data_IF_380795974182
#
_entry.id   IF_380795974182
#
_cell.length_a   1.000
_cell.length_b   1.000
_cell.length_c   1.000
_cell.angle_alpha   90.00
_cell.angle_beta   90.00
_cell.angle_gamma   90.00
#
_symmetry.space_group_name_H-M   'P 1'
#
loop_
_entity.id
_entity.type
_entity.pdbx_description
1 polymer ?
#
# COMPACT_ATOMS: atom_id res chain seq x y z
N UNK A 1 6.28 19.39 10.43
CA UNK A 1 7.11 20.57 9.46
C UNK A 1 8.70 20.45 9.67
N UNK A 2 8.72 19.81 11.03
CA UNK A 2 10.51 19.95 11.08
C UNK A 2 10.92 18.87 10.67
N UNK A 3 10.73 17.14 10.26
CA UNK A 3 11.05 16.19 9.63
C UNK A 3 11.03 16.63 8.04
N UNK A 4 9.83 17.10 7.71
CA UNK A 4 9.96 17.82 6.09
C UNK A 4 11.62 18.23 5.85
N UNK A 5 11.54 19.17 6.72
CA UNK A 5 12.64 20.33 6.44
C UNK A 5 13.99 19.70 6.66
N UNK A 6 14.41 18.69 7.61
CA UNK A 6 15.27 17.88 7.85
C UNK A 6 15.60 17.12 6.58
N UNK A 7 14.35 16.22 5.97
CA UNK A 7 14.68 15.80 4.57
C UNK A 7 14.98 16.23 3.63
N UNK A 8 14.29 17.46 3.43
CA UNK A 8 14.56 18.63 2.61
C UNK A 8 15.93 18.90 2.49
N UNK A 9 17.07 19.32 3.50
CA UNK A 9 18.10 19.84 3.98
C UNK A 9 19.21 18.39 4.10
N UNK A 10 18.58 17.36 3.88
CA UNK A 10 19.28 15.73 3.64
C UNK A 10 19.32 15.22 2.17
N UNK A 11 18.30 15.76 1.58
CA UNK A 11 18.39 15.47 -0.18
C UNK A 11 19.35 16.71 -0.75
N UNK A 12 19.16 18.09 -0.05
CA UNK A 12 20.30 18.82 -0.69
C UNK A 12 21.67 18.59 -0.57
N UNK A 13 21.99 17.72 0.51
CA UNK A 13 23.34 17.71 1.07
C UNK A 13 23.48 16.38 0.23
N UNK A 14 22.72 15.59 -0.27
CA UNK A 14 23.03 14.32 -0.88
C UNK A 14 23.17 14.63 -2.41
N UNK A 15 23.15 16.13 -2.96
CA UNK A 15 22.99 16.73 -4.16
C UNK A 15 21.64 16.44 -5.44
N UNK A 16 20.91 16.17 -4.31
CA UNK A 16 19.35 15.95 -5.23
C UNK A 16 19.03 17.54 -5.33
N UNK A 17 18.99 17.71 -6.02
CA UNK A 17 18.81 19.10 -7.12
C UNK A 17 17.15 18.83 -7.77
N UNK A 18 16.43 19.69 -7.98
CA UNK A 18 15.16 19.84 -8.35
C UNK A 18 15.68 20.43 -9.86
N UNK A 19 14.79 20.00 -10.79
CA UNK A 19 15.00 20.26 -12.50
C UNK A 19 14.44 21.69 -12.22
N UNK A 20 14.59 22.86 -12.87
CA UNK A 20 14.25 24.37 -12.72
C UNK A 20 12.65 24.13 -13.35
N UNK A 21 12.46 23.02 -14.02
CA UNK A 21 10.86 22.97 -14.57
C UNK A 21 10.07 22.72 -13.65
N UNK A 22 10.89 21.71 -12.60
CA UNK A 22 10.17 20.85 -11.77
C UNK A 22 10.12 20.84 -10.78
N UNK A 23 10.28 22.28 -9.96
CA UNK A 23 10.88 22.91 -8.75
C UNK A 23 9.70 23.05 -8.37
N UNK A 24 9.33 22.56 -6.75
CA UNK A 24 8.47 22.87 -6.22
C UNK A 24 6.66 21.73 -6.69
N UNK A 25 6.96 20.87 -7.78
CA UNK A 25 5.97 19.82 -7.79
C UNK A 25 6.09 18.82 -7.36
N UNK A 26 5.44 17.84 -7.68
CA UNK A 26 5.36 16.49 -6.93
C UNK A 26 6.64 15.44 -8.15
N UNK A 27 6.93 15.89 -9.52
CA UNK A 27 8.15 15.56 -9.84
C UNK A 27 9.46 16.21 -9.12
N UNK A 28 9.66 17.13 -8.30
CA UNK A 28 10.66 17.47 -7.63
C UNK A 28 10.86 16.39 -6.27
N UNK A 29 11.75 16.26 -6.38
CA UNK A 29 11.99 14.69 -5.47
C UNK A 29 12.44 15.44 -3.96
N UNK A 30 12.79 16.94 -3.99
CA UNK A 30 13.28 17.76 -3.00
C UNK A 30 12.22 19.00 -2.43
N UNK A 31 11.26 18.74 -2.70
CA UNK A 31 9.69 19.79 -2.64
C UNK A 31 9.09 18.57 -1.20
N UNK A 32 8.65 20.18 -0.68
CA UNK A 32 8.00 19.70 0.41
C UNK A 32 6.64 18.34 -0.12
N UNK A 33 5.75 18.98 -0.99
CA UNK A 33 4.68 18.28 -1.78
C UNK A 33 5.31 17.24 -1.91
N UNK A 34 6.12 16.47 -2.17
CA UNK A 34 6.98 15.20 -2.64
C UNK A 34 7.31 14.44 -1.69
N UNK A 35 7.68 14.99 -0.43
CA UNK A 35 8.48 14.10 0.78
C UNK A 35 7.01 14.17 1.80
N UNK A 36 6.06 14.96 1.44
CA UNK A 36 5.07 15.15 2.42
C UNK A 36 3.63 13.90 2.02
N UNK A 37 4.15 13.61 0.44
CA UNK A 37 3.08 12.84 -0.19
C UNK A 37 4.13 10.85 0.46
N UNK A 38 5.35 11.46 -0.15
CA UNK A 38 6.25 10.03 0.55
C UNK A 38 5.88 9.65 2.05
N UNK A 39 5.98 10.74 3.09
CA UNK A 39 6.26 10.36 4.78
C UNK A 39 4.33 9.70 4.88
N UNK A 40 3.23 10.60 4.28
CA UNK A 40 2.38 10.05 4.59
C UNK A 40 1.94 8.83 3.75
N UNK A 41 2.20 8.15 2.71
CA UNK A 41 2.27 7.01 1.89
C UNK A 41 2.93 6.08 3.11
N UNK A 42 4.06 6.27 3.61
CA UNK A 42 4.31 5.34 4.33
C UNK A 42 4.34 5.01 5.96
N UNK A 43 3.63 6.00 6.31
CA UNK A 43 3.18 6.11 7.61
C UNK A 43 2.01 5.54 7.40
N UNK A 44 1.01 5.71 6.02
CA UNK A 44 -0.33 4.70 5.84
C UNK A 44 -0.27 3.34 5.53
N UNK A 45 1.03 2.37 4.96
CA UNK A 45 1.91 1.61 4.66
C UNK A 45 1.56 0.84 5.96
N UNK A 46 2.52 1.39 6.68
CA UNK A 46 2.73 0.98 8.29
C UNK A 46 1.60 0.90 9.12
N UNK A 47 0.80 1.48 8.96
CA UNK A 47 -0.97 1.31 9.91
C UNK A 47 -1.49 0.09 9.09
N UNK A 48 -1.69 -0.23 7.97
CA UNK A 48 -1.93 -0.97 7.33
C UNK A 48 -1.55 -2.00 7.07
N UNK A 49 -0.22 -2.60 7.40
CA UNK A 49 -0.06 -3.28 7.70
C UNK A 49 0.21 -3.65 9.30
N UNK A 50 -0.02 -3.10 9.56
CA UNK A 50 -0.20 -3.46 11.14
C UNK A 50 -1.66 -4.39 11.67
N UNK A 51 -2.22 -3.23 10.91
CA UNK A 51 -4.18 -3.41 10.80
C UNK A 51 -4.72 -4.85 10.30
N UNK A 52 -3.80 -5.38 9.68
CA UNK A 52 -3.74 -6.16 8.39
C UNK A 52 -2.39 -7.56 9.05
N UNK A 53 -1.71 -7.21 9.86
CA UNK A 53 -1.15 -8.32 10.98
C UNK A 53 -2.07 -8.74 12.02
N UNK A 54 -2.79 -7.78 12.57
CA UNK A 54 -3.38 -8.34 13.76
C UNK A 54 -5.10 -9.03 13.09
N UNK A 55 -5.37 -8.89 12.09
CA UNK A 55 -6.30 -9.43 11.27
C UNK A 55 -6.18 -10.62 10.77
N UNK A 56 -5.31 -11.07 11.07
CA UNK A 56 -4.58 -12.38 10.29
C UNK A 56 -4.31 -13.04 11.76
N UNK A 57 -4.49 -12.80 13.29
CA UNK A 57 -4.06 -13.56 14.12
C UNK A 57 -5.80 -14.30 13.93
N UNK A 58 -4.78 -16.27 14.03
CA UNK A 58 -6.39 -17.07 14.15
C UNK A 58 -7.65 -16.76 14.80
N UNK A 59 -7.86 -16.24 15.74
CA UNK A 59 -9.50 -16.28 16.09
C UNK A 59 -10.12 -14.74 15.67
N UNK A 60 -9.20 -13.58 15.39
CA UNK A 60 -9.93 -12.59 14.36
C UNK A 60 -10.24 -13.27 12.70
N UNK A 61 -9.13 -13.96 12.46
CA UNK A 61 -9.58 -14.53 11.18
C UNK A 61 -10.68 -15.64 11.20
N UNK A 62 -10.79 -16.46 12.28
CA UNK A 62 -12.28 -17.28 12.19
C UNK A 62 -13.45 -16.29 12.49
N UNK A 63 -13.48 -15.42 13.41
CA UNK A 63 -14.69 -14.48 13.83
C UNK A 63 -14.87 -13.65 12.18
N UNK A 64 -14.04 -12.99 11.39
CA UNK A 64 -14.33 -12.17 10.19
C UNK A 64 -13.28 -12.61 9.11
N UNK A 65 -13.24 -13.69 8.57
CA UNK A 65 -12.47 -14.17 7.33
C UNK A 65 -12.42 -13.09 6.09
N UNK A 66 -13.86 -12.62 5.99
CA UNK A 66 -13.29 -11.80 4.93
C UNK A 66 -13.69 -9.91 5.13
N UNK A 67 -12.85 -9.39 4.20
CA UNK A 67 -13.35 -8.10 4.42
C UNK A 67 -13.61 -7.42 2.68
N UNK A 68 -14.40 -6.27 2.78
CA UNK A 68 -15.02 -5.24 1.90
C UNK A 68 -14.20 -4.29 1.46
N UNK A 69 -13.40 -3.43 0.38
CA UNK A 69 -12.85 -2.74 -0.14
C UNK A 69 -13.93 -1.59 0.13
N UNK A 70 -13.58 -0.31 0.88
CA UNK A 70 -14.82 0.79 1.26
C UNK A 70 -13.91 2.15 0.88
N UNK A 71 -14.51 2.99 0.21
CA UNK A 71 -13.84 4.29 0.40
C UNK A 71 -14.11 4.64 1.94
N UNK A 72 -12.67 5.20 2.63
CA UNK A 72 -12.58 5.57 3.86
C UNK A 72 -12.37 7.45 3.46
N UNK A 73 -12.14 8.16 2.80
CA UNK A 73 -11.85 9.48 2.45
C UNK A 73 -12.29 9.85 1.01
N UNK A 74 -13.12 10.94 1.35
CA UNK A 74 -13.25 11.81 -0.54
C UNK A 74 -12.31 11.95 -1.42
N UNK A 75 -12.21 12.26 -2.45
CA UNK A 75 -11.28 12.35 -3.35
C UNK A 75 -12.07 13.26 -4.23
N UNK A 76 -11.24 14.31 -4.51
CA UNK A 76 -11.98 15.05 -6.21
C UNK A 76 -11.97 14.20 -7.08
N UNK A 77 -11.20 13.76 -7.67
CA UNK A 77 -10.91 12.58 -8.76
C UNK A 77 -10.92 11.02 -8.12
N UNK A 78 -11.81 10.38 -7.99
CA UNK A 78 -11.75 9.29 -7.70
C UNK A 78 -11.39 8.28 -8.78
N UNK A 79 -10.92 7.30 -8.18
CA UNK A 79 -11.02 5.89 -9.72
C UNK A 79 -11.69 4.99 -9.51
N UNK A 80 -12.09 4.69 -10.83
CA UNK A 80 -13.16 3.31 -10.64
C UNK A 80 -12.93 1.90 -9.80
N UNK A 81 -13.36 2.12 -8.86
CA UNK A 81 -13.15 0.97 -8.20
C UNK A 81 -13.51 -0.43 -8.52
N UNK A 82 -14.65 -0.25 -8.66
CA UNK A 82 -15.53 -1.40 -9.37
C UNK A 82 -15.13 -1.86 -10.43
N UNK A 83 -14.62 -1.06 -11.78
CA UNK A 83 -14.27 -1.54 -12.62
C UNK A 83 -12.43 -2.24 -12.60
N UNK A 84 -11.65 -2.17 -11.99
CA UNK A 84 -10.48 -2.06 -11.06
C UNK A 84 -10.73 -3.43 -10.62
N UNK A 85 -11.85 -3.88 -9.77
CA UNK A 85 -11.90 -4.45 -8.90
C UNK A 85 -12.63 -5.78 -10.08
N UNK A 86 -13.18 -5.52 -10.96
CA UNK A 86 -13.97 -6.45 -11.64
C UNK A 86 -13.07 -7.19 -12.47
N UNK A 87 -12.22 -6.12 -13.40
CA UNK A 87 -11.10 -6.65 -13.66
C UNK A 87 -9.71 -7.70 -13.41
N UNK A 88 -9.77 -7.67 -11.89
CA UNK A 88 -9.37 -8.19 -10.78
C UNK A 88 -9.81 -9.61 -11.07
N UNK A 89 -11.12 -9.55 -10.96
CA UNK A 89 -11.81 -11.35 -10.81
C UNK A 89 -11.70 -11.66 -11.90
N UNK A 90 -11.54 -11.32 -13.01
CA UNK A 90 -11.34 -11.81 -14.59
C UNK A 90 -10.25 -12.27 -15.07
N UNK A 91 -9.40 -11.35 -14.56
CA UNK A 91 -7.84 -11.81 -14.58
C UNK A 91 -7.53 -13.33 -13.96
N UNK A 92 -7.88 -13.07 -12.79
CA UNK A 92 -7.19 -13.82 -11.14
C UNK A 92 -8.19 -15.08 -11.62
N UNK A 93 -9.60 -15.10 -12.65
CA UNK A 93 -10.22 -16.12 -12.93
C UNK A 93 -10.38 -17.20 -11.25
N UNK A 94 -9.88 -18.11 -11.08
CA UNK A 94 -10.21 -19.41 -10.12
C UNK A 94 -9.26 -19.60 -9.19
N UNK A 95 -8.19 -18.30 -9.18
CA UNK A 95 -7.16 -17.96 -8.16
C UNK A 95 -7.64 -17.35 -6.85
N UNK A 96 -9.06 -16.73 -7.14
CA UNK A 96 -9.98 -15.54 -6.42
C UNK A 96 -11.35 -15.81 -6.23
N UNK A 97 -11.68 -15.47 -4.48
CA UNK A 97 -12.79 -15.71 -3.93
C UNK A 97 -13.57 -14.70 -3.85
N UNK A 98 -12.91 -13.55 -4.91
CA UNK A 98 -13.53 -12.42 -4.65
C UNK A 98 -15.02 -11.74 -5.65
N UNK A 99 -15.69 -11.12 -4.73
CA UNK A 99 -17.10 -10.91 -5.38
C UNK A 99 -17.70 -9.43 -5.41
N UNK A 100 -18.39 -9.39 -6.28
CA UNK A 100 -19.31 -8.12 -6.47
C UNK A 100 -20.23 -8.56 -6.23
N UNK A 101 -21.45 -7.77 -4.80
CA UNK A 101 -22.38 -7.95 -4.57
C UNK A 101 -23.46 -7.59 -5.80
N UNK A 102 -25.18 -7.86 -5.38
CA UNK A 102 -25.77 -7.03 -6.24
C UNK A 102 -26.21 -5.60 -6.31
N UNK A 103 -25.77 -5.29 -4.34
CA UNK A 103 -25.36 -3.95 -4.00
C UNK A 103 -24.59 -3.51 -4.33
N UNK A 104 -23.69 -3.86 -5.19
CA UNK A 104 -21.98 -3.19 -5.68
C UNK A 104 -20.59 -3.55 -4.52
N UNK A 105 -20.86 -3.92 -3.43
CA UNK A 105 -19.65 -3.84 -2.75
C UNK A 105 -18.57 -5.25 -3.04
N UNK A 106 -17.53 -4.82 -2.70
CA UNK A 106 -16.59 -5.66 -3.37
C UNK A 106 -15.72 -6.08 -2.56
N UNK A 107 -16.07 -7.61 -1.97
CA UNK A 107 -15.74 -8.30 -0.66
C UNK A 107 -14.67 -9.69 -1.23
N UNK A 108 -13.63 -9.74 -0.61
CA UNK A 108 -12.90 -11.03 -0.80
C UNK A 108 -12.82 -11.86 0.55
N UNK A 109 -12.43 -12.91 0.63
CA UNK A 109 -11.91 -13.13 1.71
C UNK A 109 -10.51 -12.43 2.21
N UNK A 110 -9.85 -12.06 3.01
CA UNK A 110 -8.96 -11.62 3.66
C UNK A 110 -7.35 -12.36 3.50
N UNK A 111 -7.20 -12.98 2.90
CA UNK A 111 -6.40 -14.18 2.19
C UNK A 111 -6.18 -14.11 0.56
N UNK A 112 -7.36 -13.64 0.25
CA UNK A 112 -7.10 -13.62 -1.42
C UNK A 112 -6.26 -12.50 -1.98
N UNK A 113 -5.65 -13.16 -2.75
CA UNK A 113 -4.79 -12.64 -3.78
C UNK A 113 -5.07 -11.31 -4.36
N UNK A 114 -6.59 -10.89 -4.75
CA UNK A 114 -7.06 -9.67 -5.08
C UNK A 114 -6.63 -8.77 -4.82
N UNK A 115 -6.18 -8.34 -3.11
CA UNK A 115 -5.91 -7.40 -2.64
C UNK A 115 -4.33 -6.99 -2.97
N UNK A 116 -3.91 -8.00 -3.24
CA UNK A 116 -2.33 -7.57 -3.71
C UNK A 116 -2.61 -7.16 -5.26
N UNK A 117 -2.95 -7.98 -5.89
CA UNK A 117 -3.69 -7.22 -7.30
C UNK A 117 -4.30 -6.03 -7.49
N UNK A 118 -4.64 -5.47 -6.47
CA UNK A 118 -5.66 -4.15 -6.78
C UNK A 118 -4.71 -2.91 -6.57
N UNK A 119 -3.04 -3.66 -5.58
CA UNK A 119 -2.45 -2.68 -5.00
C UNK A 119 -1.07 -2.46 -6.06
N UNK A 120 -1.05 -1.31 -6.33
CA UNK A 120 0.42 -0.97 -6.77
C UNK A 120 1.43 -1.14 -5.91
N UNK A 121 1.20 -1.31 -4.80
CA UNK A 121 2.49 -1.79 -4.13
C UNK A 121 2.64 -3.53 -3.61
N UNK A 122 1.63 -3.77 -4.74
CA UNK A 122 2.25 -5.53 -4.17
C UNK A 122 2.40 -6.12 -2.77
N UNK A 123 0.83 -5.36 -1.68
CA UNK A 123 0.69 -5.65 -0.99
C UNK A 123 -0.75 -5.70 -0.41
N UNK A 124 -1.28 -6.69 -0.07
CA UNK A 124 -2.56 -7.06 0.58
C UNK A 124 -3.27 -5.92 1.69
N UNK A 125 -2.70 -5.09 2.16
CA UNK A 125 -3.61 -4.36 2.94
C UNK A 125 -3.57 -2.37 2.33
N UNK A 126 -4.25 -1.75 2.73
CA UNK A 126 -4.15 -0.20 2.17
C UNK A 126 -3.04 1.02 2.43
N UNK A 127 -2.92 1.35 2.02
CA UNK A 127 -3.14 2.18 1.14
C UNK A 127 -2.93 1.53 -0.80
N UNK A 128 -3.96 0.68 -1.37
CA UNK A 128 -3.50 0.32 -2.41
C UNK A 128 -2.87 0.84 -3.72
N UNK A 129 -3.06 2.50 -3.54
CA UNK A 129 -2.34 3.04 -4.56
C UNK A 129 -2.14 4.20 -3.79
N UNK A 130 -1.19 5.11 -4.25
CA UNK A 130 -1.16 6.45 -3.88
C UNK A 130 -2.01 7.69 -4.23
N UNK A 131 -2.83 8.18 -3.00
CA UNK A 131 -3.81 8.86 -2.66
C UNK A 131 -5.09 8.06 -2.91
N UNK A 132 -5.62 6.83 -2.42
CA UNK A 132 -6.80 6.00 -3.05
C UNK A 132 -7.89 6.45 -2.58
N UNK A 133 -7.44 6.92 -1.10
CA UNK A 133 -8.76 7.20 0.14
C UNK A 133 -9.82 5.72 0.16
N UNK A 134 -9.33 5.04 0.05
CA UNK A 134 -9.72 3.40 0.41
C UNK A 134 -9.01 2.67 1.08
N UNK A 135 -9.76 2.07 1.92
CA UNK A 135 -9.23 0.91 2.94
C UNK A 135 -10.61 -0.12 2.91
N UNK A 136 -10.32 -0.93 4.08
CA UNK A 136 -11.08 -1.76 4.14
C UNK A 136 -12.11 -2.28 5.39
N UNK A 137 -13.45 -2.88 5.73
CA UNK A 137 -14.18 -3.09 6.37
C UNK A 137 -14.07 -5.02 6.62
N UNK A 138 -13.98 -5.17 7.82
CA UNK A 138 -14.17 -6.88 8.07
C UNK A 138 -15.63 -6.92 8.19
N UNK A 139 -15.78 -8.10 7.53
CA UNK A 139 -17.02 -8.50 7.31
C UNK A 139 -17.02 -10.22 8.13
N UNK A 140 -17.88 -10.27 9.10
CA UNK A 140 -17.76 -11.44 10.08
C UNK A 140 -18.24 -12.53 8.96
N UNK A 141 -17.92 -13.56 9.51
CA UNK A 141 -18.23 -15.12 8.94
C UNK A 141 -19.66 -15.06 8.62
N UNK A 142 -20.29 -15.05 9.23
CA UNK A 142 -22.20 -15.40 9.46
C UNK A 142 -22.13 -15.15 7.60
N UNK A 143 -21.66 -13.96 7.55
CA UNK A 143 -21.88 -13.03 6.37
C UNK A 143 -21.55 -13.46 4.69
N UNK A 144 -19.92 -14.18 5.38
CA UNK A 144 -18.88 -14.27 4.62
C UNK A 144 -19.21 -16.01 3.53
N UNK A 145 -20.00 -16.78 5.06
CA UNK A 145 -20.60 -17.85 4.59
C UNK A 145 -22.04 -17.63 3.81
N UNK A 146 -23.03 -16.72 4.13
CA UNK A 146 -23.87 -16.26 3.24
C UNK A 146 -23.70 -16.21 1.69
N UNK A 147 -22.51 -15.45 1.27
CA UNK A 147 -22.01 -14.75 0.46
C UNK A 147 -21.17 -15.75 -0.26
N UNK A 148 -20.65 -17.33 0.38
CA UNK A 148 -20.44 -18.54 -0.53
C UNK A 148 -18.49 -18.25 -0.54
N UNK A 149 -18.47 -17.19 -0.05
CA UNK A 149 -16.68 -16.91 0.30
C UNK A 149 -16.03 -17.63 1.26
N UNK A 150 -16.40 -18.80 2.04
CA UNK A 150 -16.04 -20.03 2.98
C UNK A 150 -17.25 -20.92 3.34
N UNK A 151 -17.15 -21.51 3.34
CA UNK A 151 -17.79 -23.02 4.13
C UNK A 151 -18.03 -22.75 5.34
N UNK A 152 -18.91 -23.25 5.82
CA UNK A 152 -18.91 -23.25 7.34
C UNK A 152 -18.59 -24.37 8.04
N UNK A 153 -17.44 -23.75 8.89
CA UNK A 153 -16.40 -24.64 9.59
C UNK A 153 -15.00 -24.63 8.94
N UNK A 154 -14.74 -24.35 7.98
CA UNK A 154 -13.45 -24.09 7.01
C UNK A 154 -13.05 -23.08 8.22
N UNK A 155 -11.27 -23.30 7.92
CA UNK A 155 -10.42 -22.36 8.60
C UNK A 155 -9.53 -21.95 7.47
N UNK A 156 -9.03 -20.70 7.68
CA UNK A 156 -8.42 -19.91 6.64
C UNK A 156 -6.93 -19.89 7.27
N UNK A 157 -6.49 -20.04 6.66
CA UNK A 157 -4.24 -20.68 7.20
C UNK A 157 -3.64 -18.62 6.98
N UNK A 158 -3.59 -18.41 8.33
CA UNK A 158 -2.80 -16.63 8.36
C UNK A 158 -2.31 -16.57 7.58
N UNK A 159 -1.81 -15.52 6.74
CA UNK A 159 -1.04 -15.52 5.53
C UNK A 159 0.69 -14.48 6.69
N UNK A 160 1.51 -15.11 6.21
CA UNK A 160 2.61 -14.08 6.99
C UNK A 160 3.39 -13.48 5.78
N UNK A 161 3.61 -11.76 6.18
CA UNK A 161 4.28 -10.71 5.10
C UNK A 161 5.29 -10.23 5.75
N UNK A 162 6.21 -10.06 5.34
CA UNK A 162 7.56 -9.34 5.63
C UNK A 162 7.22 -7.63 4.91
N UNK A 163 7.04 -6.80 5.82
CA UNK A 163 6.47 -5.37 6.04
C UNK A 163 8.19 -4.73 4.65
N UNK A 164 9.30 -5.60 5.25
CA UNK A 164 10.57 -5.38 4.43
C UNK A 164 11.03 -5.39 3.43
N UNK A 165 10.54 -6.94 2.82
CA UNK A 165 10.57 -7.72 2.00
C UNK A 165 11.29 -7.36 0.45
N UNK A 166 10.72 -6.16 0.37
CA UNK A 166 11.17 -5.69 -1.32
C UNK A 166 11.45 -4.45 -1.22
N UNK A 167 11.88 -3.99 0.08
CA UNK A 167 12.15 -2.56 0.06
C UNK A 167 13.78 -2.84 -0.62
N UNK A 168 13.58 -1.66 -1.95
CA UNK A 168 14.89 -1.18 -2.87
C UNK A 168 15.02 0.28 -2.80
N UNK A 169 15.89 0.38 -2.23
CA UNK A 169 16.71 1.80 -2.48
C UNK A 169 16.68 2.32 -4.06
N UNK A 170 16.03 2.82 -4.98
CA UNK A 170 15.79 3.36 -5.72
C UNK A 170 17.18 4.62 -6.17
N UNK A 171 18.17 4.43 -6.60
CA UNK A 171 18.61 5.87 -7.20
C UNK A 171 18.80 6.68 -7.82
N UNK A 172 17.52 6.24 -9.07
CA UNK A 172 17.18 6.74 -10.11
C UNK A 172 16.73 8.36 -9.78
N UNK A 173 17.17 9.30 -10.42
CA UNK A 173 17.00 10.77 -10.10
C UNK A 173 17.92 11.34 -9.99
N UNK A 174 19.05 10.90 -8.65
CA UNK A 174 19.90 11.13 -8.14
C UNK A 174 21.07 11.44 -8.86
N UNK A 175 21.97 12.84 -8.67
CA UNK A 175 23.22 12.72 -9.64
C UNK A 175 24.46 11.64 -9.28
N UNK A 176 25.14 11.31 -10.00
CA UNK A 176 26.16 10.56 -9.66
C UNK A 176 26.93 10.65 -8.74
N UNK A 177 27.63 12.44 -8.26
CA UNK A 177 27.93 12.43 -7.21
C UNK A 177 27.43 12.31 -5.37
N UNK A 178 25.58 12.66 -5.80
CA UNK A 178 24.99 11.96 -4.63
C UNK A 178 24.63 10.56 -4.69
N UNK A 179 24.36 9.83 -5.43
CA UNK A 179 24.80 8.08 -5.69
C UNK A 179 26.10 7.72 -4.73
N UNK A 180 27.02 7.99 -5.21
CA UNK A 180 28.74 8.19 -4.41
C UNK A 180 28.40 8.06 -2.94
N UNK A 181 28.08 9.48 -2.83
CA UNK A 181 27.56 9.76 -1.44
C UNK A 181 26.86 9.09 -0.41
N UNK A 182 25.46 8.60 -1.19
CA UNK A 182 24.74 7.77 -0.22
C UNK A 182 25.22 5.99 -0.44
N UNK A 183 25.67 5.47 -1.18
CA UNK A 183 26.93 4.30 -1.38
C UNK A 183 27.89 4.34 -0.33
N UNK A 184 28.54 5.74 -0.05
CA UNK A 184 29.67 5.50 0.93
C UNK A 184 29.16 5.77 2.20
N UNK A 185 27.81 6.36 2.47
CA UNK A 185 27.39 6.39 3.48
C UNK A 185 26.77 5.11 4.05
N UNK A 186 26.44 3.97 3.28
CA UNK A 186 25.87 2.97 3.14
C UNK A 186 26.51 1.63 3.85
N UNK A 187 27.93 2.23 3.19
CA UNK A 187 29.02 1.47 2.96
C UNK A 187 29.76 1.78 4.66
N UNK A 188 29.33 2.16 5.60
CA UNK A 188 30.44 2.99 6.52
C UNK A 188 31.50 3.65 5.96
N UNK A 189 31.89 3.75 4.59
CA UNK A 189 32.95 4.67 4.50
C UNK A 189 32.93 5.97 4.96
N UNK A 190 33.46 6.24 6.34
CA UNK A 190 33.80 7.71 6.65
C UNK A 190 34.94 8.58 5.57
N UNK A 191 34.54 9.53 5.95
CA UNK A 191 34.79 10.48 4.94
C UNK A 191 36.83 10.93 5.10
N UNK A 192 37.49 10.56 4.08
CA UNK A 192 38.62 11.07 4.40
C UNK A 192 38.54 12.48 4.26
#
# INVERSE_FOLDING_TARGET
DQFLQEMQQLAENYGVRPVDETRGTLQDIGSFRRLGLIWDTQLAMARGFAEWQTGMDPDLLAAAPAQELVRKQSREAPRDWPTIWKEGIEDLGEETTAIITKDGRMIALKTDIIWTYISYFKQPWPPFRFNSGMGVRNIRRKLAEQYGLIKPGEKLVPQKFDFNQDVKASLKGISPEGRERIQNALLGKKRS
#
